data_IF_121870430921
#
_entry.id   IF_121870430921
#
_cell.length_a   1.000
_cell.length_b   1.000
_cell.length_c   1.000
_cell.angle_alpha   90.00
_cell.angle_beta   90.00
_cell.angle_gamma   90.00
#
_symmetry.space_group_name_H-M   'P 1'
#
loop_
_entity.id
_entity.type
_entity.pdbx_description
1 polymer ?
#
# COMPACT_ATOMS: atom_id res chain seq x y z
N UNK A 1 -26.44 4.78 -3.74
CA UNK A 1 -26.30 5.30 -4.82
C UNK A 1 -25.51 4.19 -5.70
N UNK A 2 -26.31 3.54 -6.64
CA UNK A 2 -25.71 2.05 -7.52
C UNK A 2 -24.59 1.56 -6.77
N UNK A 3 -25.08 0.44 -6.48
CA UNK A 3 -24.10 -0.97 -6.51
C UNK A 3 -24.27 -1.50 -7.95
N UNK A 4 -23.16 -1.25 -8.60
CA UNK A 4 -22.80 -1.83 -9.72
C UNK A 4 -22.50 -3.14 -9.44
N UNK A 5 -23.25 -4.15 -9.44
CA UNK A 5 -22.65 -5.58 -8.75
C UNK A 5 -21.84 -5.63 -10.59
N UNK A 6 -21.02 -5.19 -10.42
CA UNK A 6 -19.60 -5.68 -11.60
C UNK A 6 -18.33 -6.12 -11.19
N UNK A 7 -17.74 -7.15 -12.02
CA UNK A 7 -16.91 -7.81 -11.43
C UNK A 7 -15.88 -7.02 -11.80
N UNK A 8 -15.00 -6.67 -10.38
CA UNK A 8 -13.82 -6.33 -9.82
C UNK A 8 -12.50 -6.84 -9.37
N UNK A 9 -11.30 -6.51 -9.95
CA UNK A 9 -10.26 -6.98 -9.28
C UNK A 9 -9.83 -6.14 -8.02
N UNK A 10 -8.88 -6.19 -6.91
CA UNK A 10 -8.52 -5.26 -6.03
C UNK A 10 -6.96 -5.84 -6.09
N UNK A 11 -6.33 -4.80 -6.34
CA UNK A 11 -4.92 -4.69 -5.81
C UNK A 11 -4.70 -4.22 -4.76
N UNK A 12 -3.75 -4.64 -3.80
CA UNK A 12 -3.07 -3.64 -2.54
C UNK A 12 -1.41 -3.74 -2.40
N UNK A 13 -1.08 -2.66 -2.38
CA UNK A 13 -0.20 -2.24 -2.35
C UNK A 13 0.81 -1.00 -1.33
N UNK A 14 1.57 -0.81 -1.53
CA UNK A 14 2.38 0.10 -0.47
C UNK A 14 1.44 1.50 -0.92
N UNK A 15 1.13 1.42 -2.17
CA UNK A 15 0.69 3.23 -2.82
C UNK A 15 -0.50 3.49 -2.36
N UNK A 16 -1.41 1.92 -2.01
CA UNK A 16 -2.80 2.23 -1.95
C UNK A 16 -3.22 1.10 -2.23
N UNK A 17 -4.77 0.97 -2.16
CA UNK A 17 -5.16 -0.52 -2.95
C UNK A 17 -6.06 0.42 -4.60
N UNK A 18 -5.88 -0.92 -5.36
CA UNK A 18 -6.15 -0.63 -6.92
C UNK A 18 -7.66 -1.12 -7.06
N UNK A 19 -8.49 -0.64 -7.82
CA UNK A 19 -9.48 -1.26 -8.66
C UNK A 19 -9.16 -1.38 -9.54
N UNK A 20 -10.03 -3.33 -10.36
CA UNK A 20 -10.21 -2.67 -11.88
C UNK A 20 -11.23 -3.03 -11.97
N UNK A 21 -11.86 -2.27 -12.54
CA UNK A 21 -13.80 -2.53 -13.14
C UNK A 21 -13.57 -3.57 -14.18
N UNK A 22 -13.93 -4.59 -14.90
CA UNK A 22 -13.61 -5.29 -15.79
C UNK A 22 -15.39 -5.14 -16.80
N UNK A 23 -15.75 -3.85 -17.18
CA UNK A 23 -16.56 -3.78 -17.97
C UNK A 23 -16.63 -4.78 -19.52
N UNK A 24 -17.29 -5.59 -20.07
CA UNK A 24 -17.23 -5.34 -21.28
C UNK A 24 -16.59 -4.85 -22.55
N UNK A 25 -16.87 -3.38 -22.38
CA UNK A 25 -16.43 -2.27 -23.28
C UNK A 25 -16.06 -1.68 -22.98
N UNK A 26 -15.42 -0.85 -21.18
CA UNK A 26 -14.17 -0.47 -20.95
C UNK A 26 -13.78 -0.57 -19.67
N UNK A 27 -12.17 -0.84 -19.02
CA UNK A 27 -11.74 -1.42 -18.12
C UNK A 27 -11.38 0.18 -17.89
N UNK A 28 -11.66 0.39 -16.53
CA UNK A 28 -12.10 1.46 -15.45
C UNK A 28 -10.77 1.09 -14.55
N UNK A 29 -9.57 2.03 -14.28
CA UNK A 29 -9.04 1.44 -12.97
C UNK A 29 -8.78 2.88 -11.72
N UNK A 30 -9.40 2.55 -10.44
CA UNK A 30 -9.52 3.71 -9.65
C UNK A 30 -8.42 3.14 -8.68
N UNK A 31 -7.45 4.21 -8.22
CA UNK A 31 -6.53 4.15 -7.26
C UNK A 31 -7.29 5.06 -5.84
N UNK A 32 -6.74 4.52 -4.96
CA UNK A 32 -6.96 4.42 -3.20
C UNK A 32 -6.11 4.91 -3.16
N UNK A 33 -5.87 6.04 -2.39
CA UNK A 33 -3.87 5.85 -1.61
C UNK A 33 -4.76 6.30 -0.53
N UNK A 34 -3.46 5.29 0.30
CA UNK A 34 -3.55 4.75 1.82
C UNK A 34 -4.39 6.61 2.56
N UNK A 35 -3.50 7.43 2.37
CA UNK A 35 -3.63 9.09 2.77
C UNK A 35 -5.14 9.43 2.53
N UNK A 36 -6.49 9.16 2.16
CA UNK A 36 -7.42 9.26 1.42
C UNK A 36 -8.02 8.40 2.31
N UNK A 37 -7.53 6.97 2.60
CA UNK A 37 -8.44 6.02 3.38
C UNK A 37 -9.08 6.51 4.60
N UNK A 38 -10.30 6.77 5.57
CA UNK A 38 -10.62 6.86 6.77
C UNK A 38 -10.57 5.44 7.67
N UNK A 39 -11.40 4.72 6.61
CA UNK A 39 -12.06 3.32 7.70
C UNK A 39 -12.04 2.27 6.55
N UNK A 40 -11.83 1.13 7.34
CA UNK A 40 -12.10 0.05 6.57
C UNK A 40 -12.15 -0.95 7.19
N UNK A 41 -13.54 -1.58 6.75
CA UNK A 41 -14.60 -2.27 7.60
C UNK A 41 -15.15 -3.59 6.95
N UNK A 42 -15.33 -4.33 7.72
CA UNK A 42 -15.75 -5.62 7.25
C UNK A 42 -16.78 -6.64 8.13
N UNK A 43 -17.77 -6.69 7.24
CA UNK A 43 -19.18 -7.48 7.78
C UNK A 43 -19.75 -8.75 6.49
N UNK A 44 -20.07 -9.89 7.65
CA UNK A 44 -19.73 -10.87 6.81
C UNK A 44 -19.66 -11.00 5.21
N UNK A 45 -20.14 -11.05 3.85
CA UNK A 45 -19.45 -11.16 2.35
C UNK A 45 -19.14 -9.60 2.29
N UNK A 46 -18.75 -8.74 2.66
CA UNK A 46 -19.08 -7.34 2.71
C UNK A 46 -17.65 -7.31 3.16
N UNK A 47 -16.72 -6.10 2.12
CA UNK A 47 -15.82 -5.95 2.63
C UNK A 47 -15.50 -4.09 1.94
N UNK A 48 -15.55 -2.99 3.14
CA UNK A 48 -16.41 -1.53 2.99
C UNK A 48 -14.95 -0.80 3.12
N UNK A 49 -14.59 0.26 2.18
CA UNK A 49 -13.38 1.11 2.18
C UNK A 49 -13.74 2.63 2.21
N UNK A 50 -14.17 2.98 3.60
CA UNK A 50 -14.13 4.51 3.54
C UNK A 50 -13.10 5.51 3.10
N UNK A 51 -13.78 6.70 2.45
CA UNK A 51 -12.50 7.77 1.93
C UNK A 51 -13.02 8.86 2.76
N UNK A 52 -12.32 9.33 3.44
CA UNK A 52 -11.72 10.61 4.22
C UNK A 52 -12.58 11.76 3.38
N UNK A 53 -11.95 11.92 2.13
CA UNK A 53 -12.25 12.82 1.40
C UNK A 53 -14.18 12.76 0.64
N UNK A 54 -15.18 13.65 0.56
CA UNK A 54 -16.24 13.99 0.15
C UNK A 54 -16.99 12.62 0.74
N UNK A 55 -16.57 11.81 1.90
CA UNK A 55 -17.45 10.74 2.66
C UNK A 55 -18.00 9.81 1.69
N UNK A 56 -17.74 9.37 0.79
CA UNK A 56 -18.04 8.32 -0.08
C UNK A 56 -17.09 7.17 0.94
N UNK A 57 -18.05 5.88 0.52
CA UNK A 57 -18.18 4.66 0.91
C UNK A 57 -17.53 3.71 -0.39
N UNK A 58 -17.06 2.86 -0.86
CA UNK A 58 -16.70 2.00 -1.88
C UNK A 58 -17.31 0.36 -0.72
N UNK A 59 -17.84 -0.29 -1.26
CA UNK A 59 -18.47 -1.39 -0.84
C UNK A 59 -17.84 -2.84 -1.85
N UNK A 60 -17.43 -3.77 -1.60
CA UNK A 60 -17.24 -5.18 -2.47
C UNK A 60 -17.74 -6.61 -1.73
N UNK A 61 -18.43 -6.85 -2.66
CA UNK A 61 -19.32 -8.21 -2.05
C UNK A 61 -18.66 -9.43 -2.93
N UNK A 62 -17.58 -10.13 -1.72
CA UNK A 62 -17.36 -11.63 -2.02
C UNK A 62 -18.22 -12.79 -2.06
N UNK A 63 -17.88 -13.78 -3.07
CA UNK A 63 -18.47 -15.27 -3.01
C UNK A 63 -18.28 -15.34 -1.44
N UNK A 64 -17.03 -15.47 -0.53
CA UNK A 64 -17.32 -16.00 0.35
C UNK A 64 -16.56 -15.20 1.97
N UNK A 65 -16.88 -15.40 2.72
CA UNK A 65 -16.61 -14.62 4.18
C UNK A 65 -15.38 -14.62 4.31
N UNK A 66 -14.40 -15.65 3.79
CA UNK A 66 -13.01 -15.71 4.71
C UNK A 66 -12.44 -15.08 3.47
N UNK A 67 -13.07 -14.76 2.23
CA UNK A 67 -11.77 -14.48 1.33
C UNK A 67 -12.05 -12.76 1.29
N UNK A 68 -13.10 -12.03 1.74
CA UNK A 68 -13.36 -10.89 2.28
C UNK A 68 -12.86 -10.95 3.71
N UNK A 69 -12.44 -11.78 4.61
CA UNK A 69 -12.02 -11.43 6.16
C UNK A 69 -10.73 -11.04 5.44
N UNK A 70 -9.97 -12.05 4.82
CA UNK A 70 -8.62 -11.78 4.22
C UNK A 70 -8.04 -10.42 3.68
N UNK A 71 -8.69 -9.96 2.77
CA UNK A 71 -8.67 -8.80 2.35
C UNK A 71 -8.64 -7.68 3.20
N UNK A 72 -9.64 -7.50 3.96
CA UNK A 72 -9.60 -6.69 5.05
C UNK A 72 -8.61 -6.86 5.84
N UNK A 73 -8.16 -8.03 6.00
CA UNK A 73 -6.97 -7.94 7.12
C UNK A 73 -5.83 -7.77 6.51
N UNK A 74 -5.23 -7.97 5.18
CA UNK A 74 -4.42 -7.74 4.12
C UNK A 74 -4.07 -6.04 4.55
N UNK A 75 -6.01 -5.22 4.26
CA UNK A 75 -5.49 -3.59 3.91
C UNK A 75 -5.18 -3.52 5.42
N UNK A 76 -5.67 -3.31 6.30
CA UNK A 76 -5.16 -3.36 7.85
C UNK A 76 -3.83 -3.33 8.08
N UNK A 77 -3.10 -4.36 7.91
CA UNK A 77 -1.71 -4.68 8.01
C UNK A 77 -0.77 -3.87 6.96
N UNK A 78 -1.04 -3.26 5.75
CA UNK A 78 -0.83 -2.68 5.03
C UNK A 78 -0.81 -1.34 5.09
N UNK A 79 -2.12 -0.70 5.63
CA UNK A 79 -2.36 0.57 5.85
C UNK A 79 -1.66 1.37 7.24
N UNK A 80 -1.35 -0.07 8.25
CA UNK A 80 -0.76 0.21 9.64
C UNK A 80 0.76 0.62 9.26
N UNK A 81 1.37 -0.39 8.55
CA UNK A 81 2.65 0.08 8.10
C UNK A 81 2.68 0.93 7.02
N UNK A 82 1.43 1.68 6.42
CA UNK A 82 2.24 3.16 5.68
C UNK A 82 1.83 4.30 6.34
N UNK A 83 1.02 3.91 7.72
CA UNK A 83 1.23 5.32 8.91
C UNK A 83 2.17 5.40 9.64
N UNK A 84 2.79 4.17 9.75
CA UNK A 84 3.78 3.88 10.82
C UNK A 84 5.09 4.41 10.09
N UNK A 85 5.31 3.99 8.93
CA UNK A 85 6.55 4.76 8.03
C UNK A 85 6.50 6.23 7.98
N UNK A 86 5.18 6.98 7.69
CA UNK A 86 4.48 8.20 7.48
C UNK A 86 4.83 8.85 8.81
N UNK A 87 4.59 8.92 9.85
CA UNK A 87 4.69 9.15 10.62
C UNK A 87 5.92 9.30 11.22
N UNK A 88 6.82 8.16 11.18
CA UNK A 88 8.65 8.25 11.46
C UNK A 88 8.99 9.54 10.56
N UNK A 89 9.10 9.15 9.33
CA UNK A 89 9.45 10.34 8.42
C UNK A 89 8.70 11.68 8.98
N UNK A 90 7.50 12.24 9.45
CA UNK A 90 7.16 13.23 9.49
C UNK A 90 7.59 13.59 10.64
N UNK A 91 8.10 12.75 11.74
CA UNK A 91 8.26 13.06 13.09
C UNK A 91 9.91 12.74 13.20
N UNK A 92 11.07 12.86 12.36
CA UNK A 92 12.06 12.63 12.16
C UNK A 92 12.06 14.50 12.13
N UNK A 93 13.08 15.36 12.82
CA UNK A 93 13.59 16.30 12.89
C UNK A 93 14.75 16.05 11.68
N UNK A 94 14.64 17.06 10.80
CA UNK A 94 15.82 17.54 9.43
C UNK A 94 16.99 17.20 10.52
N UNK A 95 17.76 16.27 10.80
CA UNK A 95 19.25 16.53 11.25
C UNK A 95 19.68 17.45 10.73
N UNK A 96 19.98 19.11 11.69
CA UNK A 96 20.77 19.88 11.23
C UNK A 96 22.05 19.21 10.10
N UNK A 97 21.84 19.09 8.68
CA UNK A 97 23.14 18.76 8.21
C UNK A 97 24.59 18.90 8.62
N UNK A 98 25.36 17.52 9.77
CA UNK A 98 26.18 17.47 9.60
C UNK A 98 27.32 18.40 8.78
N UNK A 99 27.81 19.59 9.61
CA UNK A 99 28.59 20.21 8.63
C UNK A 99 29.66 18.95 8.83
N UNK A 100 30.15 18.27 7.69
CA UNK A 100 31.57 17.20 8.05
C UNK A 100 32.68 18.67 7.84
N UNK A 101 32.79 19.12 8.77
CA UNK A 101 34.34 20.06 8.56
C UNK A 101 34.99 18.78 7.90
N UNK A 102 35.89 19.53 6.99
CA UNK A 102 36.40 18.96 6.48
C UNK A 102 37.81 17.89 6.94
N UNK A 103 37.95 16.88 6.59
CA UNK A 103 39.09 16.04 7.61
C UNK A 103 40.18 17.03 7.18
N UNK A 104 41.37 16.83 8.32
CA UNK A 104 42.57 17.67 7.98
C UNK A 104 43.43 16.56 6.91
N UNK A 105 43.55 17.18 5.85
CA UNK A 105 44.91 16.61 4.92
C UNK A 105 46.32 15.81 5.21
N UNK A 106 46.22 14.83 6.01
CA UNK A 106 46.67 13.80 6.59
C UNK A 106 46.59 12.79 6.45
N UNK A 107 46.80 11.81 5.33
CA UNK A 107 46.73 10.42 5.17
C UNK A 107 46.54 10.18 3.80
N UNK A 108 46.85 10.73 2.46
CA UNK A 108 46.60 10.21 1.48
C UNK A 108 47.89 8.71 0.86
N UNK A 109 46.76 7.75 1.22
CA UNK A 109 47.21 6.93 0.99
C UNK A 109 46.65 5.44 1.17
N UNK A 110 46.02 4.50 0.05
CA UNK A 110 45.56 2.74 0.03
C UNK A 110 44.04 2.80 0.29
N UNK A 111 43.63 2.90 -1.01
CA UNK A 111 42.33 1.67 -1.61
C UNK A 111 41.46 1.53 -0.65
N UNK A 112 40.17 1.33 -1.24
CA UNK A 112 39.22 0.59 -1.65
C UNK A 112 39.05 -0.67 -1.12
N UNK A 113 37.91 -1.49 -0.18
CA UNK A 113 36.49 -1.86 -0.67
C UNK A 113 35.91 -2.59 0.74
N UNK A 114 35.07 -1.51 0.86
CA UNK A 114 33.93 -2.17 2.16
C UNK A 114 32.56 -2.67 0.99
N UNK A 115 32.29 -4.45 0.86
CA UNK A 115 31.76 -4.75 0.24
C UNK A 115 30.11 -4.72 1.74
N UNK A 116 29.11 -4.18 0.80
CA UNK A 116 27.66 -4.27 2.07
C UNK A 116 26.88 -5.28 1.28
N UNK A 117 26.71 -5.90 2.69
CA UNK A 117 25.93 -6.89 2.41
C UNK A 117 24.17 -6.71 3.00
N UNK A 118 23.12 -6.14 2.34
CA UNK A 118 21.79 -6.10 2.72
C UNK A 118 20.99 -5.22 1.71
N UNK A 119 20.43 -6.28 0.98
CA UNK A 119 19.57 -5.48 -0.03
C UNK A 119 18.02 -6.61 0.62
N UNK A 120 17.10 -5.66 1.47
CA UNK A 120 15.60 -6.54 1.85
C UNK A 120 15.16 -6.77 0.59
N UNK A 121 15.14 -7.92 0.03
CA UNK A 121 14.38 -8.23 -1.01
C UNK A 121 12.97 -7.37 -0.53
N UNK A 122 12.15 -7.33 -2.06
CA UNK A 122 10.99 -6.41 -2.38
C UNK A 122 10.60 -8.00 -2.53
N UNK A 123 9.86 -8.53 -1.65
CA UNK A 123 8.58 -9.39 -1.71
C UNK A 123 7.05 -9.37 -2.46
N UNK A 124 7.40 -9.13 -3.56
CA UNK A 124 6.36 -8.46 -3.94
C UNK A 124 5.22 -9.81 -4.45
N UNK A 125 4.58 -10.24 -3.66
CA UNK A 125 3.65 -11.36 -3.54
C UNK A 125 2.27 -10.61 -4.41
N UNK A 126 2.28 -10.95 -5.84
CA UNK A 126 0.68 -11.11 -6.53
C UNK A 126 -0.01 -12.17 -6.75
N UNK A 127 -0.77 -12.02 -5.51
CA UNK A 127 -2.01 -12.84 -5.06
C UNK A 127 -2.83 -13.44 -6.65
N UNK A 128 -2.48 -13.89 -7.98
CA UNK A 128 -3.14 -14.15 -8.65
C UNK A 128 -3.79 -15.32 -8.40
N UNK A 129 -4.86 -15.31 -7.76
CA UNK A 129 -6.02 -16.69 -7.73
C UNK A 129 -7.48 -16.59 -8.95
N UNK A 130 -7.21 -17.27 -9.73
CA UNK A 130 -8.01 -17.51 -10.83
C UNK A 130 -9.46 -17.89 -10.21
N UNK A 131 -10.22 -17.09 -10.42
CA UNK A 131 -11.71 -17.07 -10.35
C UNK A 131 -12.39 -17.88 -12.13
N UNK A 132 -12.31 -19.11 -11.99
CA UNK A 132 -12.92 -19.90 -13.41
C UNK A 132 -14.30 -20.10 -13.56
N UNK A 133 -15.13 -19.51 -14.25
CA UNK A 133 -16.56 -20.14 -14.39
C UNK A 133 -16.26 -21.51 -15.67
#
# INVERSE_FOLDING_TARGET
QTCRNEPAELGVSRNGVTIMTLEPQQRTTANLKWEHIKDLTYSRKTFTIQMLKKNKAVHFLFEDNENARYLWQFCIQMHSSYIDYWTRVKSSPQQPAIHISEPPDILRGTELRYTNPDSPVTASRTLSRWIQL
#
